data_IF_704365249153
#
_entry.id   IF_704365249153
#
_cell.length_a   1.000
_cell.length_b   1.000
_cell.length_c   1.000
_cell.angle_alpha   90.00
_cell.angle_beta   90.00
_cell.angle_gamma   90.00
#
_symmetry.space_group_name_H-M   'P 1'
#
loop_
_entity.id
_entity.type
_entity.pdbx_description
1 polymer ?
#
# COMPACT_ATOMS: atom_id res chain seq x y z
N UNK A 1 32.16 -12.63 64.84
CA UNK A 1 31.84 -11.95 63.29
C UNK A 1 30.37 -13.05 62.57
N UNK A 2 29.22 -12.51 62.52
CA UNK A 2 28.12 -13.61 62.19
C UNK A 2 28.04 -13.63 60.62
N UNK A 3 28.42 -14.27 60.02
CA UNK A 3 28.33 -13.77 58.13
C UNK A 3 26.43 -14.63 58.23
N UNK A 4 25.87 -13.72 58.00
CA UNK A 4 24.51 -13.58 57.65
C UNK A 4 24.04 -14.61 56.08
N UNK A 5 23.95 -15.76 56.14
CA UNK A 5 23.73 -16.42 55.04
C UNK A 5 22.20 -16.02 54.40
N UNK A 6 22.32 -15.34 53.50
CA UNK A 6 21.49 -14.93 52.38
C UNK A 6 20.82 -16.15 52.02
N UNK A 7 19.57 -16.68 52.26
CA UNK A 7 18.60 -17.60 51.77
C UNK A 7 18.27 -16.82 50.61
N UNK A 8 19.06 -17.61 49.32
CA UNK A 8 18.60 -17.71 47.89
C UNK A 8 16.93 -18.52 47.80
N UNK A 9 16.70 -17.64 47.89
CA UNK A 9 14.99 -18.18 47.20
C UNK A 9 14.67 -18.70 45.64
N UNK A 10 14.91 -20.07 45.47
CA UNK A 10 14.74 -20.06 44.05
C UNK A 10 13.06 -20.00 43.80
N UNK A 11 12.29 -20.08 42.56
CA UNK A 11 11.58 -19.74 41.67
C UNK A 11 10.94 -21.11 42.28
N UNK A 12 9.32 -21.44 42.50
CA UNK A 12 8.70 -22.67 42.47
C UNK A 12 8.42 -23.19 40.83
N UNK A 13 8.16 -24.66 40.89
CA UNK A 13 7.95 -24.97 39.83
C UNK A 13 5.85 -24.52 39.29
N UNK A 14 5.44 -24.62 40.68
CA UNK A 14 4.57 -24.08 40.09
C UNK A 14 4.24 -22.47 39.06
N UNK A 15 5.05 -21.35 40.02
CA UNK A 15 5.12 -20.07 39.76
C UNK A 15 5.39 -19.78 38.51
N UNK A 16 6.37 -20.43 37.78
CA UNK A 16 6.34 -20.88 36.42
C UNK A 16 5.61 -21.50 35.65
N UNK A 17 4.62 -22.37 35.87
CA UNK A 17 3.90 -22.97 35.00
C UNK A 17 2.33 -22.05 35.33
N UNK A 18 2.48 -21.70 36.22
CA UNK A 18 1.54 -19.95 36.13
C UNK A 18 1.51 -18.76 35.34
N UNK A 19 2.58 -18.45 35.35
CA UNK A 19 3.53 -17.78 34.52
C UNK A 19 3.31 -17.77 33.10
N UNK A 20 3.67 -19.16 32.67
CA UNK A 20 3.55 -19.44 30.97
C UNK A 20 1.62 -19.83 30.60
N UNK A 21 1.35 -20.09 31.63
CA UNK A 21 -0.24 -20.01 30.95
C UNK A 21 -0.02 -18.73 30.99
N UNK A 22 -0.62 -17.82 32.09
CA UNK A 22 -0.79 -16.47 31.77
C UNK A 22 -0.45 -15.61 30.36
N UNK A 23 0.78 -15.72 30.11
CA UNK A 23 1.40 -15.61 28.82
C UNK A 23 0.46 -15.66 27.93
N UNK A 24 0.34 -17.30 27.94
CA UNK A 24 -0.45 -17.97 26.71
C UNK A 24 -1.48 -17.73 26.71
N UNK A 25 -2.41 -16.94 27.72
CA UNK A 25 -3.70 -16.47 27.45
C UNK A 25 -3.63 -15.09 26.75
N UNK A 26 -2.73 -14.03 27.04
CA UNK A 26 -2.51 -13.07 26.78
C UNK A 26 -1.92 -12.74 25.51
N UNK A 27 -1.53 -14.15 25.01
CA UNK A 27 -0.34 -14.02 23.91
C UNK A 27 -1.60 -14.32 22.67
N UNK A 28 -2.60 -15.55 23.31
CA UNK A 28 -3.60 -15.45 22.37
C UNK A 28 -5.05 -14.40 22.11
N UNK A 29 -4.87 -13.34 22.87
CA UNK A 29 -5.52 -12.16 22.46
C UNK A 29 -4.92 -11.09 21.95
N UNK A 30 -3.68 -11.22 21.79
CA UNK A 30 -2.62 -10.17 21.40
C UNK A 30 -2.80 -10.52 19.85
N UNK A 31 -2.29 -11.56 19.41
CA UNK A 31 -1.30 -12.12 18.02
C UNK A 31 -2.40 -11.52 17.01
N UNK A 32 -3.59 -12.13 17.57
CA UNK A 32 -4.21 -11.86 15.84
C UNK A 32 -4.59 -10.16 15.66
N UNK A 33 -4.65 -9.52 16.54
CA UNK A 33 -4.59 -7.64 16.62
C UNK A 33 -3.57 -7.65 15.98
N UNK A 34 -2.58 -7.88 16.26
CA UNK A 34 -1.23 -7.13 15.50
C UNK A 34 -1.22 -7.67 13.96
N UNK A 35 -1.48 -8.53 13.51
CA UNK A 35 -1.57 -9.25 12.11
C UNK A 35 -2.40 -8.95 11.26
N UNK A 36 -3.30 -8.15 11.75
CA UNK A 36 -4.27 -6.81 10.34
C UNK A 36 -3.60 -5.68 10.21
N UNK A 37 -2.62 -5.54 11.14
CA UNK A 37 -2.44 -3.63 11.23
C UNK A 37 -1.65 -3.75 9.91
N UNK A 38 -0.67 -4.49 9.37
CA UNK A 38 0.30 -4.26 8.28
C UNK A 38 -0.56 -4.15 7.07
N UNK A 39 -1.85 -5.05 6.82
CA UNK A 39 -2.47 -5.31 5.94
C UNK A 39 -3.32 -4.09 5.64
N UNK A 40 -4.30 -3.15 6.77
CA UNK A 40 -4.79 -1.96 6.63
C UNK A 40 -3.50 -0.40 6.05
N UNK A 41 -2.11 -0.66 6.94
CA UNK A 41 -1.33 -0.37 5.60
C UNK A 41 -1.10 0.09 4.48
N UNK A 42 -1.15 -1.74 4.21
CA UNK A 42 -0.69 -1.27 2.79
C UNK A 42 -2.15 -0.93 2.00
N UNK A 43 -3.28 -1.29 1.76
CA UNK A 43 -4.42 -0.55 1.31
C UNK A 43 -4.37 0.94 1.63
N UNK A 44 -3.92 1.63 2.53
CA UNK A 44 -3.86 3.08 2.98
C UNK A 44 -2.99 3.38 2.28
N UNK A 45 -1.72 2.76 1.89
CA UNK A 45 -0.99 3.45 0.90
C UNK A 45 -0.58 3.20 -0.47
N UNK A 46 -1.80 2.07 -0.95
CA UNK A 46 -2.27 1.64 -2.14
C UNK A 46 -3.35 2.88 -2.35
N UNK A 47 -4.24 3.80 -1.60
CA UNK A 47 -5.06 4.74 -1.33
C UNK A 47 -4.16 6.03 -1.50
N UNK A 48 -3.32 6.25 -1.12
CA UNK A 48 -2.73 7.40 -1.00
C UNK A 48 -1.51 7.28 -2.40
N UNK A 49 -1.26 6.48 -2.92
CA UNK A 49 -0.41 6.54 -3.88
C UNK A 49 -1.37 6.29 -5.44
N UNK A 50 -2.43 6.36 -5.57
CA UNK A 50 -3.23 6.60 -6.49
C UNK A 50 -3.79 7.72 -6.65
N UNK A 51 -4.25 8.38 -5.12
CA UNK A 51 -4.43 9.77 -5.52
C UNK A 51 -3.30 10.85 -5.70
N UNK A 52 -1.89 10.21 -5.39
CA UNK A 52 -0.94 10.92 -6.24
C UNK A 52 -0.74 10.85 -7.72
N UNK A 53 -0.66 9.89 -8.13
CA UNK A 53 -0.86 9.42 -9.37
C UNK A 53 -2.25 10.11 -10.33
N UNK A 54 -3.15 9.97 -9.76
CA UNK A 54 -4.71 11.02 -10.03
C UNK A 54 -4.12 12.60 -10.10
N UNK A 55 -3.62 12.61 -9.29
CA UNK A 55 -3.29 14.40 -9.12
C UNK A 55 -1.97 14.71 -10.06
N UNK A 56 -1.15 13.78 -10.26
CA UNK A 56 -0.19 13.65 -11.05
C UNK A 56 -0.64 13.78 -12.30
N UNK A 57 -1.53 13.11 -12.73
CA UNK A 57 -2.31 12.92 -14.29
C UNK A 57 -3.16 14.18 -14.46
N UNK A 58 -3.76 14.78 -13.45
CA UNK A 58 -4.40 16.11 -13.81
C UNK A 58 -3.64 17.40 -13.88
N UNK A 59 -2.42 17.31 -13.27
CA UNK A 59 -1.23 18.16 -13.85
C UNK A 59 -0.71 17.90 -15.26
N UNK A 60 -0.46 16.88 -15.72
CA UNK A 60 0.11 16.11 -17.59
C UNK A 60 -1.24 16.79 -17.82
N UNK A 61 -2.40 16.62 -17.81
CA UNK A 61 -3.82 16.78 -18.55
C UNK A 61 -3.94 18.73 -18.76
N UNK A 62 -3.70 19.35 -17.61
CA UNK A 62 -3.44 20.74 -17.29
C UNK A 62 -2.49 21.27 -18.21
N UNK A 63 -1.30 20.65 -18.62
CA UNK A 63 -0.07 21.02 -19.38
C UNK A 63 -0.03 20.52 -20.82
N UNK A 64 -1.14 19.42 -21.08
CA UNK A 64 -1.26 18.66 -22.15
C UNK A 64 -2.40 18.45 -23.12
N UNK A 65 -3.50 19.34 -22.70
CA UNK A 65 -4.95 19.29 -23.06
C UNK A 65 -5.53 17.88 -22.86
N UNK A 66 -5.13 16.50 -22.84
CA UNK A 66 -4.68 15.48 -22.97
C UNK A 66 -4.43 14.52 -21.87
N UNK A 67 -4.95 13.69 -21.33
CA UNK A 67 -4.63 12.76 -20.43
C UNK A 67 -3.56 11.39 -21.25
N UNK A 68 -2.87 10.76 -20.59
CA UNK A 68 -2.03 9.42 -21.66
C UNK A 68 -2.73 8.74 -22.24
N UNK A 69 -2.55 8.14 -23.20
CA UNK A 69 -3.59 7.13 -23.46
C UNK A 69 -2.68 5.60 -22.43
N UNK A 70 -3.74 4.64 -22.97
CA UNK A 70 -3.72 3.63 -22.00
C UNK A 70 -2.36 3.15 -22.52
N UNK A 71 -1.73 2.89 -24.04
CA UNK A 71 -0.62 2.53 -24.89
C UNK A 71 0.57 3.52 -24.07
N UNK A 72 0.19 4.95 -23.64
CA UNK A 72 1.32 5.56 -22.47
C UNK A 72 1.68 5.25 -21.38
N UNK A 73 0.38 4.54 -21.05
CA UNK A 73 0.64 4.52 -19.32
C UNK A 73 0.93 5.71 -18.36
N UNK A 74 1.04 5.21 -17.44
CA UNK A 74 1.45 5.98 -16.07
C UNK A 74 3.40 6.20 -16.12
N UNK A 75 3.68 5.39 -17.13
CA UNK A 75 5.14 5.92 -17.41
C UNK A 75 5.35 7.29 -17.83
N UNK A 76 4.18 7.55 -18.96
CA UNK A 76 4.14 9.12 -19.40
C UNK A 76 4.14 10.16 -18.58
N UNK A 77 3.94 10.30 -17.14
CA UNK A 77 4.19 11.36 -16.09
C UNK A 77 5.62 10.67 -15.33
N UNK A 78 6.54 10.40 -15.81
CA UNK A 78 8.26 10.01 -15.26
C UNK A 78 8.74 10.07 -16.43
N UNK A 79 8.51 9.83 -17.84
CA UNK A 79 9.00 10.36 -19.26
C UNK A 79 8.60 10.65 -20.19
N UNK A 80 8.83 11.44 -20.95
CA UNK A 80 7.96 11.80 -22.09
C UNK A 80 8.04 10.78 -22.96
N UNK A 81 6.53 10.48 -23.57
CA UNK A 81 5.94 9.57 -24.23
C UNK A 81 6.00 9.52 -25.43
N UNK A 82 6.36 8.66 -25.94
CA UNK A 82 5.75 8.68 -27.43
C UNK A 82 4.78 8.48 -27.94
N UNK A 83 4.91 8.68 -29.46
CA UNK A 83 3.16 8.19 -29.96
C UNK A 83 1.84 8.90 -29.55
N UNK A 84 1.12 8.63 -29.96
CA UNK A 84 -0.27 9.42 -29.83
C UNK A 84 -1.20 9.44 -28.89
N UNK A 85 -1.71 10.46 -28.09
CA UNK A 85 -1.40 11.95 -28.16
C UNK A 85 -0.05 12.28 -27.87
N UNK A 86 0.54 13.30 -28.87
CA UNK A 86 2.07 13.56 -28.38
C UNK A 86 1.77 14.64 -27.78
N UNK A 87 2.18 14.78 -26.43
CA UNK A 87 1.86 15.41 -25.12
C UNK A 87 2.61 17.28 -25.82
N UNK A 88 1.94 18.06 -25.60
CA UNK A 88 2.56 19.63 -26.45
C UNK A 88 3.68 20.50 -25.57
N UNK A 89 3.24 19.97 -24.25
CA UNK A 89 3.94 20.98 -23.61
C UNK A 89 4.56 19.54 -22.05
N UNK A 90 4.78 18.93 -22.63
CA UNK A 90 5.61 17.43 -21.43
C UNK A 90 6.61 18.83 -20.04
N UNK A 91 5.98 18.72 -19.01
CA UNK A 91 7.25 19.32 -18.24
C UNK A 91 8.02 18.69 -18.04
N UNK A 92 9.50 19.42 -18.42
CA UNK A 92 11.08 18.75 -18.42
C UNK A 92 11.20 18.20 -16.74
N UNK A 93 11.69 16.87 -16.47
CA UNK A 93 11.77 16.48 -15.52
C UNK A 93 10.23 15.65 -14.93
N UNK A 94 9.75 15.46 -15.47
CA UNK A 94 8.42 15.10 -15.68
C UNK A 94 7.45 15.66 -14.41
N UNK A 95 6.64 14.84 -13.93
CA UNK A 95 4.99 15.22 -12.72
C UNK A 95 5.29 14.00 -11.79
N UNK A 96 5.94 13.37 -12.08
CA UNK A 96 6.59 12.21 -10.64
C UNK A 96 8.59 11.82 -11.24
N UNK A 97 9.11 11.55 -9.43
CA UNK A 97 10.01 11.30 -10.16
C UNK A 97 10.59 9.87 -10.63
N UNK A 98 9.55 9.10 -9.98
CA UNK A 98 9.46 7.55 -10.24
C UNK A 98 8.28 7.05 -10.23
N UNK A 99 7.50 6.16 -11.22
CA UNK A 99 6.58 5.42 -10.72
C UNK A 99 6.30 4.40 -9.76
N UNK A 100 5.72 4.53 -8.65
CA UNK A 100 5.98 3.47 -7.43
C UNK A 100 5.13 2.27 -8.28
N UNK A 101 5.39 0.83 -7.35
CA UNK A 101 4.87 -0.26 -7.45
C UNK A 101 3.75 0.10 -6.21
N UNK A 102 2.46 -0.85 -5.90
CA UNK A 102 1.74 -1.06 -5.12
C UNK A 102 2.39 -1.75 -4.14
N UNK A 103 1.82 -2.12 -2.70
CA UNK A 103 2.11 -2.36 -1.54
C UNK A 103 2.77 -4.04 -1.86
N UNK A 104 2.25 -4.54 -2.68
CA UNK A 104 2.47 -5.85 -3.17
C UNK A 104 3.30 -6.20 -3.91
N UNK A 105 3.64 -5.16 -4.65
CA UNK A 105 5.29 -5.29 -5.55
C UNK A 105 5.01 -4.88 -7.13
N UNK A 106 3.24 -4.86 -7.02
CA UNK A 106 2.33 -5.08 -8.50
C UNK A 106 3.01 -3.61 -9.08
N UNK A 107 3.07 -3.27 -10.31
CA UNK A 107 2.47 -1.96 -11.01
C UNK A 107 1.11 -1.77 -10.58
N UNK A 108 0.91 -0.17 -10.87
CA UNK A 108 -0.81 0.19 -10.90
C UNK A 108 -1.37 0.48 -12.34
N UNK A 109 -2.13 0.05 -12.55
CA UNK A 109 -3.03 -0.14 -13.87
C UNK A 109 -3.22 1.16 -14.39
N UNK A 110 -3.53 1.54 -15.47
CA UNK A 110 -4.05 2.45 -15.80
C UNK A 110 -4.91 2.71 -17.16
N UNK A 111 -6.15 3.29 -17.33
CA UNK A 111 -6.79 2.81 -18.28
C UNK A 111 -7.58 4.28 -19.04
N UNK A 112 -7.08 4.82 -20.15
CA UNK A 112 -7.78 5.69 -20.76
C UNK A 112 -8.52 5.45 -21.85
N UNK A 113 -10.23 5.69 -22.22
CA UNK A 113 -10.93 6.10 -20.87
C UNK A 113 -11.18 4.92 -20.60
N UNK A 114 -11.55 5.65 -19.15
CA UNK A 114 -11.80 4.59 -18.03
C UNK A 114 -13.39 3.92 -18.11
N UNK A 115 -13.54 3.43 -17.05
CA UNK A 115 -14.50 2.58 -16.86
C UNK A 115 -15.72 3.26 -15.51
N UNK A 116 -14.93 3.40 -14.99
CA UNK A 116 -15.48 4.02 -13.50
C UNK A 116 -15.36 5.68 -13.77
N UNK A 117 -14.45 6.14 -14.34
CA UNK A 117 -13.84 7.81 -14.41
C UNK A 117 -13.37 8.21 -15.55
N UNK A 118 -13.15 9.54 -16.12
CA UNK A 118 -12.73 9.79 -17.15
C UNK A 118 -11.01 9.00 -17.27
N UNK A 119 -10.48 9.20 -16.34
CA UNK A 119 -9.45 7.44 -16.42
C UNK A 119 -9.30 6.93 -15.25
N UNK A 120 -9.07 5.91 -15.23
CA UNK A 120 -8.69 4.61 -14.30
C UNK A 120 -7.56 4.47 -14.11
N UNK A 121 -7.43 4.56 -12.24
CA UNK A 121 -5.94 4.19 -11.84
C UNK A 121 -5.92 3.53 -10.71
N UNK A 122 -5.65 2.23 -10.98
CA UNK A 122 -6.36 0.96 -9.81
C UNK A 122 -4.84 -0.23 -9.48
N UNK A 123 -4.94 -0.89 -8.81
CA UNK A 123 -4.00 -1.93 -7.72
C UNK A 123 -5.05 -2.96 -7.86
N UNK A 124 -4.88 -4.41 -8.33
CA UNK A 124 -4.90 -5.59 -7.80
C UNK A 124 -5.30 -5.96 -6.74
N UNK A 125 -4.95 -5.05 -6.15
CA UNK A 125 -4.98 -5.93 -4.31
C UNK A 125 -3.67 -6.78 -4.37
N UNK A 126 -3.69 -7.23 -3.08
CA UNK A 126 -2.63 -8.41 -2.88
C UNK A 126 -2.54 -10.10 -3.63
N UNK A 127 -3.64 -10.33 -4.42
CA UNK A 127 -3.56 -11.35 -5.59
C UNK A 127 -2.94 -11.07 -6.57
N UNK A 128 -2.95 -9.57 -7.33
CA UNK A 128 -2.99 -9.15 -8.28
C UNK A 128 -3.88 -9.81 -9.38
N UNK A 129 -4.87 -9.83 -9.46
CA UNK A 129 -6.10 -9.95 -9.92
C UNK A 129 -7.68 -9.56 -9.76
N UNK A 130 -8.14 -9.42 -10.75
CA UNK A 130 -8.96 -8.31 -10.91
C UNK A 130 -10.55 -8.96 -9.84
N UNK A 131 -10.78 -8.33 -9.10
CA UNK A 131 -11.93 -8.60 -8.42
C UNK A 131 -11.16 -9.19 -6.62
N UNK A 132 -11.99 -10.01 -6.42
CA UNK A 132 -11.63 -10.12 -4.89
C UNK A 132 -12.30 -9.27 -3.50
N UNK A 133 -11.41 -10.28 -2.26
CA UNK A 133 -12.34 -9.08 -1.17
C UNK A 133 -11.32 -8.76 -0.22
N UNK A 134 -11.38 -8.04 0.57
CA UNK A 134 -10.43 -7.15 1.62
C UNK A 134 -9.40 -7.03 1.29
N UNK A 135 -8.16 -7.75 1.39
CA UNK A 135 -7.09 -7.24 0.91
C UNK A 135 -6.56 -7.21 -0.69
N UNK A 136 -7.60 -8.17 -1.23
CA UNK A 136 -7.26 -8.77 -2.52
C UNK A 136 -8.10 -7.78 -3.66
N UNK A 137 -9.20 -6.82 -3.00
CA UNK A 137 -10.32 -6.52 -3.48
C UNK A 137 -9.26 -5.51 -4.18
N UNK A 138 -9.99 -4.52 -5.96
CA UNK A 138 -9.41 -3.98 -6.50
C UNK A 138 -9.55 -2.10 -5.79
N UNK A 139 -8.49 -2.31 -5.66
CA UNK A 139 -8.38 -0.48 -5.04
C UNK A 139 -8.31 0.57 -5.97
N UNK A 140 -9.18 1.38 -6.58
CA UNK A 140 -9.08 2.19 -7.69
C UNK A 140 -9.45 3.56 -7.63
N UNK A 141 -9.46 4.80 -7.68
CA UNK A 141 -9.50 6.29 -7.65
C UNK A 141 -10.90 6.59 -7.83
N UNK A 142 -11.67 5.06 -8.15
CA UNK A 142 -13.33 5.23 -7.66
C UNK A 142 -14.12 4.87 -6.51
N UNK A 143 -13.00 4.14 -5.51
CA UNK A 143 -13.47 3.16 -4.35
C UNK A 143 -11.97 3.93 -3.35
N UNK A 144 -11.96 5.32 -2.72
CA UNK A 144 -10.75 5.64 -1.67
C UNK A 144 -11.52 5.67 -1.10
N UNK A 145 -12.58 5.89 -0.61
CA UNK A 145 -12.86 6.03 0.68
C UNK A 145 -13.30 5.45 1.73
#
# INVERSE_FOLDING_TARGET
MNRAQQRMTGFTLIEVMVVLVILGILAAVIVPRVMDRPDVARVTKAKQDIRTLESSLSLYKLDNFNYPSTDQGLDALAKKPSGSPEPRNWKEGGYIDHLPKDPWGNPYQYLNPGTHSAVDVFSYGADGHEGGDGIKADIGNWNLE
#
